data_IF_939258991322
#
_entry.id   IF_939258991322
#
_cell.length_a   1.000
_cell.length_b   1.000
_cell.length_c   1.000
_cell.angle_alpha   90.00
_cell.angle_beta   90.00
_cell.angle_gamma   90.00
#
_symmetry.space_group_name_H-M   'P 1'
#
loop_
_entity.id
_entity.type
_entity.pdbx_description
1 polymer ?
#
# COMPACT_ATOMS: atom_id res chain seq x y z
N UNK A 1 -1.10 9.55 -4.12
CA UNK A 1 -1.22 9.11 -4.79
C UNK A 1 -1.63 7.61 -4.73
N UNK A 2 -2.74 7.30 -4.44
CA UNK A 2 -2.84 5.82 -5.12
C UNK A 2 -3.24 5.67 -6.58
N UNK A 3 -1.79 5.20 -7.14
CA UNK A 3 -2.12 5.14 -8.43
C UNK A 3 -2.29 3.60 -9.33
N UNK A 4 -2.82 3.25 -9.88
CA UNK A 4 -2.61 2.08 -10.39
C UNK A 4 -1.51 1.27 -10.46
N UNK A 5 -1.10 -0.10 -10.57
CA UNK A 5 0.06 -0.89 -10.41
C UNK A 5 0.41 -1.73 -11.58
N UNK A 6 1.32 -0.86 -12.84
CA UNK A 6 1.70 -1.40 -14.15
C UNK A 6 2.69 -2.80 -13.94
N UNK A 7 2.37 -3.94 -14.46
CA UNK A 7 3.81 -5.28 -14.14
C UNK A 7 3.42 -5.89 -15.52
N UNK A 8 4.40 -6.30 -15.30
CA UNK A 8 4.31 -7.52 -16.14
C UNK A 8 4.53 -8.96 -16.52
N UNK A 9 4.11 -9.94 -17.31
CA UNK A 9 4.40 -11.16 -17.25
C UNK A 9 5.96 -11.84 -17.60
N UNK A 10 6.73 -10.71 -18.31
CA UNK A 10 7.94 -10.87 -18.79
C UNK A 10 8.92 -9.92 -18.18
N UNK A 11 9.69 -10.97 -17.48
CA UNK A 11 10.80 -10.22 -16.49
C UNK A 11 12.14 -9.66 -17.43
N UNK A 12 12.22 -9.92 -18.80
CA UNK A 12 12.71 -9.00 -19.41
C UNK A 12 12.12 -7.71 -19.89
N UNK A 13 11.11 -7.40 -19.36
CA UNK A 13 10.21 -6.27 -19.51
C UNK A 13 10.36 -5.65 -18.40
N UNK A 14 10.11 -5.95 -17.24
CA UNK A 14 10.60 -5.66 -16.13
C UNK A 14 12.16 -5.19 -15.93
N UNK A 15 13.08 -6.02 -16.15
CA UNK A 15 14.46 -5.16 -16.21
C UNK A 15 15.02 -3.91 -16.82
N UNK A 16 14.11 -3.87 -17.60
CA UNK A 16 14.10 -2.30 -18.62
C UNK A 16 13.66 -1.42 -17.32
N UNK A 17 12.74 -1.49 -16.80
CA UNK A 17 12.41 -0.74 -15.92
C UNK A 17 13.30 -0.26 -14.34
N UNK A 18 13.88 -1.74 -14.37
CA UNK A 18 14.84 -1.62 -12.95
C UNK A 18 16.28 -1.30 -13.79
N UNK A 19 16.64 -0.21 -14.11
CA UNK A 19 17.59 0.18 -14.49
C UNK A 19 18.03 1.63 -13.74
N UNK A 20 19.36 1.81 -13.39
CA UNK A 20 20.13 2.56 -11.85
C UNK A 20 19.76 4.08 -11.83
N UNK A 21 19.18 4.26 -11.00
CA UNK A 21 18.76 5.59 -11.00
C UNK A 21 19.99 6.63 -10.85
N UNK A 22 19.92 7.69 -11.73
CA UNK A 22 21.05 8.81 -11.14
C UNK A 22 20.67 9.62 -9.60
N UNK A 23 20.19 9.31 -9.29
CA UNK A 23 19.64 9.82 -7.79
C UNK A 23 20.46 8.96 -6.47
N UNK A 24 21.56 9.74 -6.06
CA UNK A 24 22.40 8.86 -4.77
C UNK A 24 21.45 8.16 -3.44
N UNK A 25 20.06 8.82 -3.55
CA UNK A 25 19.20 8.18 -2.57
C UNK A 25 18.27 7.16 -2.99
N UNK A 26 18.34 6.59 -4.25
CA UNK A 26 17.24 5.69 -4.83
C UNK A 26 18.09 3.77 -4.54
N UNK A 27 17.23 2.99 -4.46
CA UNK A 27 17.71 1.88 -4.55
C UNK A 27 16.88 0.72 -5.66
N UNK A 28 17.70 0.26 -6.39
CA UNK A 28 16.44 -0.70 -7.88
C UNK A 28 16.22 -1.61 -7.00
N UNK A 29 14.56 -1.72 -7.41
CA UNK A 29 13.81 -2.69 -6.64
C UNK A 29 13.59 -3.42 -7.74
N UNK A 30 13.23 -4.96 -7.74
CA UNK A 30 13.14 -5.90 -8.77
C UNK A 30 11.43 -6.23 -7.72
N UNK A 31 10.45 -5.90 -8.20
CA UNK A 31 9.07 -6.47 -7.80
C UNK A 31 8.78 -8.13 -8.25
N UNK A 32 8.91 -9.05 -7.73
CA UNK A 32 8.03 -9.96 -7.99
C UNK A 32 6.80 -10.37 -7.38
N UNK A 33 5.89 -10.62 -8.24
CA UNK A 33 4.53 -10.52 -7.99
C UNK A 33 3.60 -11.86 -8.01
N UNK A 34 3.28 -12.55 -7.27
CA UNK A 34 2.42 -13.89 -6.94
C UNK A 34 0.92 -13.41 -6.91
N UNK A 35 -0.14 -13.57 -7.94
CA UNK A 35 -1.06 -13.10 -8.22
C UNK A 35 -1.75 -14.84 -8.81
N UNK A 36 -3.06 -14.98 -8.08
CA UNK A 36 -3.31 -16.46 -8.48
C UNK A 36 -5.01 -16.20 -9.27
N UNK A 37 -4.86 -15.94 -10.87
CA UNK A 37 -6.15 -15.70 -10.96
C UNK A 37 -7.15 -16.26 -10.92
N UNK A 38 -7.01 -17.56 -10.64
CA UNK A 38 -8.47 -18.27 -10.46
C UNK A 38 -8.16 -18.10 -8.51
N UNK A 39 -8.32 -17.42 -7.93
CA UNK A 39 -8.94 -16.87 -6.94
C UNK A 39 -10.44 -17.21 -6.84
N UNK A 40 -10.83 -17.30 -5.44
CA UNK A 40 -11.97 -18.07 -5.23
C UNK A 40 -12.55 -16.65 -4.95
N UNK A 41 -13.40 -15.53 -5.68
CA UNK A 41 -13.91 -14.15 -5.12
C UNK A 41 -14.60 -13.67 -5.96
N UNK A 42 -15.48 -12.73 -5.62
CA UNK A 42 -16.05 -11.54 -6.84
C UNK A 42 -15.80 -10.73 -7.88
N UNK A 43 -14.04 -10.25 -6.89
CA UNK A 43 -13.54 -9.25 -7.53
C UNK A 43 -11.84 -9.28 -7.94
N UNK A 44 -11.92 -9.59 -8.87
CA UNK A 44 -9.95 -9.49 -9.59
C UNK A 44 -9.50 -8.20 -9.19
N UNK A 45 -8.64 -8.15 -8.49
CA UNK A 45 -8.10 -6.60 -8.47
C UNK A 45 -7.10 -6.46 -9.62
N UNK A 46 -6.65 -7.41 -10.41
CA UNK A 46 -5.75 -6.81 -11.71
C UNK A 46 -6.29 -7.73 -13.11
N UNK A 47 -5.99 -7.64 -14.00
CA UNK A 47 -6.14 -7.88 -15.28
C UNK A 47 -5.10 -8.14 -16.76
N UNK A 48 -4.71 -8.46 -17.09
CA UNK A 48 -3.58 -8.77 -18.47
C UNK A 48 -4.79 -7.72 -19.14
N UNK A 49 -4.37 -6.52 -20.00
CA UNK A 49 -4.61 -5.73 -20.46
C UNK A 49 -3.64 -5.78 -21.99
N UNK A 50 -2.51 -6.51 -22.03
CA UNK A 50 -1.96 -7.04 -22.81
C UNK A 50 -2.99 -6.48 -24.25
N UNK A 51 -4.17 -7.13 -24.78
CA UNK A 51 -4.80 -6.62 -26.27
C UNK A 51 -5.40 -5.34 -25.98
N UNK A 52 -5.50 -4.63 -25.18
CA UNK A 52 -6.17 -3.40 -24.82
C UNK A 52 -4.82 -2.18 -24.52
N UNK A 53 -3.56 -2.64 -24.76
CA UNK A 53 -2.49 -1.55 -24.26
C UNK A 53 -1.98 -1.36 -25.64
N UNK A 54 -1.44 -0.21 -26.36
CA UNK A 54 -0.93 0.09 -27.40
C UNK A 54 0.54 -0.88 -27.41
N UNK A 55 0.88 -1.16 -26.12
CA UNK A 55 2.49 -2.10 -26.16
C UNK A 55 2.00 -3.36 -25.89
N UNK A 56 1.25 -3.88 -26.83
CA UNK A 56 0.58 -5.73 -26.69
C UNK A 56 2.10 -6.54 -26.63
N UNK A 57 3.49 -5.87 -26.83
CA UNK A 57 4.09 -6.79 -26.52
C UNK A 57 4.64 -7.17 -25.21
N UNK A 58 4.62 -6.29 -24.55
CA UNK A 58 5.10 -5.95 -23.04
C UNK A 58 4.18 -7.01 -21.72
N UNK A 59 3.15 -7.64 -22.39
CA UNK A 59 2.17 -8.56 -21.78
C UNK A 59 2.40 -8.01 -20.28
N UNK A 60 1.26 -6.66 -20.29
CA UNK A 60 1.18 -6.35 -19.19
C UNK A 60 -0.10 -6.84 -18.32
N UNK A 61 0.16 -6.49 -16.94
CA UNK A 61 -1.12 -6.81 -16.09
C UNK A 61 -1.25 -5.77 -15.25
N UNK A 62 -2.47 -5.21 -14.94
CA UNK A 62 -2.76 -4.14 -14.44
C UNK A 62 -3.53 -4.14 -13.32
N UNK A 63 -3.01 -3.63 -11.70
CA UNK A 63 -3.42 -3.84 -10.76
C UNK A 63 -4.18 -2.24 -10.23
N UNK A 64 -5.20 -2.68 -9.54
CA UNK A 64 -6.59 -1.75 -9.18
C UNK A 64 -5.52 -0.93 -8.58
N UNK A 65 -6.03 0.33 -8.21
CA UNK A 65 -5.15 1.24 -6.94
C UNK A 65 -6.01 0.78 -5.67
N UNK A 66 -5.30 0.45 -4.47
CA UNK A 66 -5.69 -0.60 -2.97
C UNK A 66 -5.86 -1.58 -3.15
N UNK A 67 -4.65 -2.16 -4.35
CA UNK A 67 -4.28 -3.83 -3.79
C UNK A 67 -3.18 -3.82 -3.23
N UNK A 68 -3.41 -4.97 -1.85
CA UNK A 68 -2.89 -5.20 -0.77
C UNK A 68 -1.46 -6.62 -1.02
N UNK A 69 -0.05 -6.43 -1.10
CA UNK A 69 0.67 -7.10 -1.02
C UNK A 69 1.53 -7.49 0.32
N UNK A 70 1.72 -8.47 0.60
CA UNK A 70 2.90 -9.28 1.76
C UNK A 70 4.19 -9.25 0.99
N UNK A 71 4.80 -9.11 1.62
CA UNK A 71 6.35 -9.23 1.10
C UNK A 71 6.43 -10.99 1.86
N UNK A 72 6.79 -11.33 0.65
CA UNK A 72 7.48 -12.76 0.97
C UNK A 72 8.49 -13.19 1.15
N UNK A 73 9.66 -12.11 0.87
CA UNK A 73 10.57 -12.49 0.83
C UNK A 73 11.54 -11.29 0.07
N UNK A 74 12.82 -10.85 0.66
CA UNK A 74 13.66 -10.26 -0.24
C UNK A 74 15.26 -10.41 -0.36
N UNK A 75 15.11 -10.25 -1.23
CA UNK A 75 16.75 -10.87 -1.91
C UNK A 75 17.29 -9.21 -2.61
N UNK A 76 19.00 -9.58 -1.91
CA UNK A 76 19.80 -8.37 -2.03
C UNK A 76 20.97 -8.93 -3.19
N UNK A 77 20.92 -8.19 -4.05
CA UNK A 77 22.36 -8.55 -4.94
C UNK A 77 22.50 -7.49 -5.23
N UNK A 78 23.79 -7.69 -6.22
CA UNK A 78 24.74 -6.60 -6.25
C UNK A 78 24.29 -5.30 -6.71
N UNK A 79 23.49 -5.26 -7.84
CA UNK A 79 22.88 -4.09 -8.64
C UNK A 79 21.82 -3.70 -8.31
N UNK A 80 20.35 -4.61 -8.01
CA UNK A 80 19.35 -4.49 -7.42
C UNK A 80 18.76 -5.16 -6.13
N UNK A 81 17.80 -4.79 -5.79
CA UNK A 81 17.08 -5.84 -4.84
C UNK A 81 15.75 -6.50 -5.32
N UNK A 82 15.74 -8.08 -4.93
CA UNK A 82 14.55 -8.30 -5.71
C UNK A 82 13.08 -8.59 -4.31
N UNK A 83 12.05 -7.85 -4.43
CA UNK A 83 11.55 -8.26 -3.32
C UNK A 83 10.18 -9.32 -4.05
N UNK A 84 9.94 -10.05 -3.25
CA UNK A 84 9.27 -11.48 -3.49
C UNK A 84 7.71 -10.73 -2.73
N UNK A 85 6.71 -10.69 -3.59
CA UNK A 85 5.62 -10.71 -2.89
C UNK A 85 4.18 -11.41 -3.19
N UNK A 86 3.37 -11.57 -2.52
CA UNK A 86 2.18 -12.05 -2.94
C UNK A 86 0.70 -10.99 -3.21
N UNK A 87 0.17 -11.07 -3.72
CA UNK A 87 -1.21 -10.22 -3.82
C UNK A 87 -2.30 -11.36 -2.68
N UNK A 88 -2.65 -9.96 -1.82
CA UNK A 88 -3.73 -11.24 -0.74
C UNK A 88 -4.96 -10.73 -1.63
N UNK A 89 -5.78 -11.51 -1.37
CA UNK A 89 -7.18 -11.76 -1.79
C UNK A 89 -7.91 -11.33 -0.39
N UNK A 90 -8.75 -10.97 -1.24
CA UNK A 90 -9.91 -10.43 0.16
C UNK A 90 -10.98 -11.36 0.31
N UNK A 91 -10.55 -12.63 1.04
CA UNK A 91 -11.16 -13.18 1.85
C UNK A 91 -11.43 -12.16 2.91
N UNK A 92 -12.67 -11.58 2.90
CA UNK A 92 -13.60 -10.59 4.44
C UNK A 92 -13.17 -10.84 5.21
N UNK A 93 -12.53 -11.44 5.87
CA UNK A 93 -12.11 -11.71 7.25
C UNK A 93 -10.64 -11.61 7.42
N UNK A 94 -9.66 -11.70 6.63
CA UNK A 94 -8.41 -11.77 7.35
C UNK A 94 -7.19 -10.17 7.60
N UNK A 95 -8.02 -9.19 6.89
CA UNK A 95 -7.49 -7.99 6.37
C UNK A 95 -8.86 -7.40 7.52
N UNK A 96 -9.43 -7.53 7.90
CA UNK A 96 -10.33 -7.20 8.78
C UNK A 96 -9.91 -7.55 10.00
N UNK A 97 -10.12 -9.00 9.91
CA UNK A 97 -9.02 -9.38 11.52
C UNK A 97 -8.13 -8.78 12.12
N UNK A 98 -7.05 -8.76 10.95
CA UNK A 98 -5.70 -8.05 11.17
C UNK A 98 -5.86 -6.71 11.71
N UNK A 99 -6.96 -5.91 11.07
CA UNK A 99 -6.94 -4.31 11.24
C UNK A 99 -7.47 -4.75 12.76
N UNK A 100 -8.79 -5.46 12.96
CA UNK A 100 -9.41 -5.68 14.59
C UNK A 100 -8.30 -6.12 15.48
N UNK A 101 -7.56 -6.53 15.09
CA UNK A 101 -6.09 -7.17 16.14
C UNK A 101 -5.33 -5.58 16.23
N UNK A 102 -5.02 -4.87 15.21
CA UNK A 102 -4.26 -4.12 15.44
C UNK A 102 -5.21 -2.75 16.24
N UNK A 103 -6.56 -2.68 16.38
CA UNK A 103 -6.98 -1.68 16.93
C UNK A 103 -7.58 -2.40 18.27
N UNK A 104 -7.10 -3.98 18.65
CA UNK A 104 -7.46 -4.06 20.33
C UNK A 104 -5.97 -4.03 20.55
N UNK A 105 -4.91 -3.91 20.13
CA UNK A 105 -3.85 -3.98 20.40
C UNK A 105 -3.44 -2.45 20.78
N UNK A 106 -3.34 -1.30 20.10
CA UNK A 106 -3.11 -0.16 19.51
C UNK A 106 -4.24 0.40 19.07
N UNK A 107 -5.59 0.26 19.49
CA UNK A 107 -6.77 1.70 18.85
C UNK A 107 -7.18 2.29 19.80
N UNK A 108 -6.36 2.44 20.99
CA UNK A 108 -7.52 3.29 22.11
C UNK A 108 -8.89 3.24 21.85
N UNK A 109 -9.63 3.49 22.96
CA UNK A 109 -11.05 3.49 23.22
C UNK A 109 -12.07 3.83 21.44
N UNK A 110 -11.54 4.38 20.27
CA UNK A 110 -12.35 5.16 19.50
C UNK A 110 -11.58 3.64 18.52
N UNK A 111 -10.58 3.59 18.33
CA UNK A 111 -10.48 2.78 17.11
C UNK A 111 -11.24 1.00 16.78
N UNK A 112 -11.53 0.35 15.83
CA UNK A 112 -12.56 -1.04 15.20
C UNK A 112 -13.99 -0.65 15.78
N UNK A 113 -14.40 0.69 15.94
CA UNK A 113 -16.01 1.36 15.63
C UNK A 113 -16.36 1.09 14.37
N UNK A 114 -15.59 1.23 13.66
CA UNK A 114 -15.69 0.95 11.82
C UNK A 114 -15.85 -0.43 11.56
N UNK A 115 -16.65 -0.87 10.48
CA UNK A 115 -16.48 -1.79 9.72
C UNK A 115 -16.07 -2.30 9.35
N UNK A 116 -14.71 -1.49 8.95
CA UNK A 116 -13.75 -1.59 7.94
C UNK A 116 -12.97 -1.07 7.99
N UNK A 117 -11.76 -1.32 7.62
CA UNK A 117 -10.55 -1.07 7.76
C UNK A 117 -10.07 0.77 7.62
N UNK A 118 -10.17 1.54 8.15
CA UNK A 118 -10.23 3.12 7.91
C UNK A 118 -8.93 3.92 7.81
N UNK A 119 -8.59 4.69 7.16
CA UNK A 119 -6.83 5.39 7.26
C UNK A 119 -6.86 6.06 8.16
N UNK A 120 -8.08 6.45 8.73
CA UNK A 120 -8.04 7.65 10.36
C UNK A 120 -8.19 6.28 11.45
N UNK A 121 -8.49 5.22 11.33
CA UNK A 121 -8.32 4.10 12.34
C UNK A 121 -6.67 3.72 12.50
N UNK A 122 -6.02 3.57 11.30
CA UNK A 122 -4.72 3.09 10.90
C UNK A 122 -3.94 4.53 11.26
N UNK A 123 -3.94 5.34 11.26
CA UNK A 123 -3.25 6.47 11.42
C UNK A 123 -2.98 6.69 13.21
N UNK A 124 -4.69 6.36 13.90
CA UNK A 124 -4.62 6.48 15.19
C UNK A 124 -3.70 5.41 15.93
N UNK A 125 -3.61 4.12 15.33
CA UNK A 125 -2.67 2.76 15.60
C UNK A 125 -1.57 3.17 15.47
N UNK A 126 -0.76 3.64 14.38
CA UNK A 126 0.67 4.33 14.16
C UNK A 126 0.57 5.17 15.59
N UNK A 127 0.18 6.17 15.68
CA UNK A 127 -0.06 7.10 16.94
C UNK A 127 -0.04 6.33 18.21
N UNK A 128 -0.44 5.29 18.83
CA UNK A 128 -0.54 4.70 19.63
C UNK A 128 0.86 3.90 20.13
N UNK A 129 1.44 3.82 18.43
CA UNK A 129 2.45 2.71 18.87
C UNK A 129 3.46 3.90 18.80
N UNK A 130 3.58 5.29 19.23
CA UNK A 130 4.94 6.04 19.29
C UNK A 130 5.13 5.99 18.03
N UNK A 131 4.70 5.99 16.80
CA UNK A 131 5.65 5.94 15.21
C UNK A 131 5.18 7.42 14.94
N UNK A 132 5.33 8.31 15.73
CA UNK A 132 4.78 9.99 15.60
C UNK A 132 5.63 10.41 14.22
N UNK A 133 6.92 10.26 13.99
CA UNK A 133 7.56 10.48 12.49
C UNK A 133 6.58 10.23 11.27
N UNK A 134 6.24 8.61 11.39
CA UNK A 134 5.50 7.98 10.35
C UNK A 134 4.09 8.55 10.72
N UNK A 135 3.57 8.51 11.55
CA UNK A 135 1.68 8.84 12.26
C UNK A 135 1.91 10.84 11.01
N UNK A 136 2.95 11.52 11.77
CA UNK A 136 2.66 13.06 10.73
C UNK A 136 2.69 12.89 9.45
N UNK A 137 3.81 12.30 8.67
CA UNK A 137 3.78 12.19 7.23
C UNK A 137 2.75 11.54 6.92
N UNK A 138 1.70 10.55 7.33
CA UNK A 138 0.57 9.60 6.99
C UNK A 138 -0.64 10.42 6.78
N UNK A 139 -0.91 11.12 8.01
CA UNK A 139 -2.20 12.56 8.13
C UNK A 139 -1.93 13.51 7.36
N UNK A 140 -0.92 13.76 6.88
CA UNK A 140 -0.28 14.82 6.43
C UNK A 140 -0.60 14.63 5.00
N UNK A 141 -0.04 12.87 4.60
CA UNK A 141 -0.54 12.88 3.13
C UNK A 141 -1.78 12.55 2.88
N UNK A 142 -2.76 11.97 3.86
CA UNK A 142 -4.61 12.32 3.68
C UNK A 142 -4.97 13.21 3.62
N UNK A 143 -4.66 14.45 4.32
CA UNK A 143 -5.20 15.59 4.18
C UNK A 143 -4.73 16.46 3.00
N UNK A 144 -3.58 15.70 1.91
CA UNK A 144 -3.20 16.57 0.95
C UNK A 144 -4.16 16.14 -0.36
N UNK A 145 -4.25 14.78 0.21
CA UNK A 145 -4.89 13.71 -0.91
C UNK A 145 -6.40 13.68 -1.18
N UNK A 146 -6.73 13.91 -0.12
CA UNK A 146 -8.52 13.44 -0.09
C UNK A 146 -8.95 15.04 -0.20
N UNK A 147 -9.03 16.05 -0.88
CA UNK A 147 -9.36 17.09 -1.22
C UNK A 147 -10.48 17.49 -1.58
N UNK A 148 -11.52 17.29 -0.72
CA UNK A 148 -13.43 17.74 -0.56
C UNK A 148 -13.60 17.28 0.38
N UNK A 149 -13.17 16.20 1.63
CA UNK A 149 -14.19 15.86 2.53
C UNK A 149 -14.22 16.38 3.80
N UNK A 150 -15.10 16.99 3.96
CA UNK A 150 -14.55 18.39 5.62
C UNK A 150 -14.93 17.16 6.58
N UNK A 151 -15.07 16.18 6.75
CA UNK A 151 -14.84 15.29 8.07
C UNK A 151 -13.51 14.26 8.17
N UNK A 152 -13.17 14.05 7.05
CA UNK A 152 -12.05 13.42 7.39
C UNK A 152 -10.89 15.14 7.31
N UNK A 153 -10.66 16.10 7.07
CA UNK A 153 -9.92 16.89 7.42
C UNK A 153 -9.91 17.04 8.67
N UNK A 154 -10.88 17.44 10.00
CA UNK A 154 -11.18 17.70 11.04
C UNK A 154 -10.24 16.60 11.73
N UNK A 155 -10.24 15.18 11.21
CA UNK A 155 -9.57 14.19 11.88
C UNK A 155 -8.05 13.98 11.68
N UNK A 156 -7.87 14.63 10.61
CA UNK A 156 -6.68 14.50 10.06
C UNK A 156 -5.74 15.90 10.57
N UNK A 157 -6.64 17.19 10.88
CA UNK A 157 -6.07 18.27 11.83
C UNK A 157 -5.72 18.00 12.85
N UNK A 158 -6.79 17.32 14.12
CA UNK A 158 -6.30 17.53 14.96
C UNK A 158 -5.45 16.08 15.74
N UNK A 159 -5.48 14.93 14.51
CA UNK A 159 -3.94 13.86 14.96
C UNK A 159 -2.64 14.76 14.53
N UNK A 160 -2.78 15.37 13.63
CA UNK A 160 -1.07 15.97 13.39
C UNK A 160 -1.25 17.07 14.54
N UNK A 161 -1.88 17.39 15.18
CA UNK A 161 -1.88 18.24 16.71
C UNK A 161 -1.36 18.10 17.40
N UNK A 162 -2.22 16.52 17.80
CA UNK A 162 -1.67 15.59 18.76
C UNK A 162 -0.20 15.34 18.66
N UNK A 163 0.23 14.96 17.04
CA UNK A 163 1.88 14.26 17.12
C UNK A 163 2.80 15.47 17.90
N UNK A 164 2.23 16.54 17.21
CA UNK A 164 3.20 17.97 17.21
C UNK A 164 3.88 17.74 18.78
N UNK A 165 2.46 18.07 19.82
CA UNK A 165 2.75 18.32 20.93
C UNK A 165 3.61 17.09 21.74
N UNK A 166 4.37 15.76 21.00
CA UNK A 166 5.03 15.03 21.11
C UNK A 166 6.09 15.20 20.45
N UNK A 167 6.27 15.83 19.83
CA UNK A 167 7.60 16.05 18.73
C UNK A 167 8.72 17.50 19.11
N UNK A 168 7.71 18.01 20.01
CA UNK A 168 8.62 19.13 20.88
C UNK A 168 9.16 18.89 21.89
#
# INVERSE_FOLDING_TARGET
MNSLLSTSLKQNVADIYTTKSDCDNEVNVLFEIIADPKFPGSVKPFANISKLSHFNQEEEVLFMAGSIFYIVDVINEDSFSTVKMKLHSKEENDLNSFFERLCKEYGGEQAGKEKEASLNSLGTILYNMKRYDITDRFFRRIYYETCSDDSNHTGCCLNIGNVAFHTD
#
